data_IF_347294703721
#
_entry.id   IF_347294703721
#
_cell.length_a   1.000
_cell.length_b   1.000
_cell.length_c   1.000
_cell.angle_alpha   90.00
_cell.angle_beta   90.00
_cell.angle_gamma   90.00
#
_symmetry.space_group_name_H-M   'P 1'
#
loop_
_entity.id
_entity.type
_entity.pdbx_description
1 polymer ?
#
# COMPACT_ATOMS: atom_id res chain seq x y z
N UNK A 1 13.63 52.27 -20.05
CA UNK A 1 12.15 53.28 -19.25
C UNK A 1 11.91 51.73 -18.22
N UNK A 2 12.17 52.38 -16.77
CA UNK A 2 12.50 51.04 -15.44
C UNK A 2 10.98 51.39 -14.77
N UNK A 3 10.25 50.77 -14.68
CA UNK A 3 9.42 51.10 -13.76
C UNK A 3 9.59 49.82 -12.22
N UNK A 4 10.14 50.75 -11.12
CA UNK A 4 10.60 49.79 -9.80
C UNK A 4 8.82 49.95 -9.42
N UNK A 5 7.92 48.83 -8.81
CA UNK A 5 6.90 48.71 -8.08
C UNK A 5 7.76 48.77 -6.43
N UNK A 6 7.45 49.46 -5.41
CA UNK A 6 7.30 49.37 -4.22
C UNK A 6 6.19 49.22 -3.88
N UNK A 7 5.71 48.13 -2.73
CA UNK A 7 5.04 47.70 -2.00
C UNK A 7 5.16 47.56 -0.97
N UNK A 8 4.68 48.54 0.39
CA UNK A 8 4.94 48.57 1.39
C UNK A 8 3.07 48.53 2.00
N UNK A 9 3.04 47.05 2.50
CA UNK A 9 2.15 47.06 4.02
C UNK A 9 2.29 46.08 5.33
N UNK A 10 1.74 46.03 6.22
CA UNK A 10 1.72 47.09 7.13
C UNK A 10 1.86 46.14 8.53
N UNK A 11 2.57 46.54 9.38
CA UNK A 11 2.18 45.33 10.88
C UNK A 11 0.81 45.64 11.69
N UNK A 12 0.23 44.82 11.85
CA UNK A 12 -0.61 44.81 12.98
C UNK A 12 -0.32 44.26 13.90
N UNK A 13 0.00 44.66 14.96
CA UNK A 13 -0.27 44.47 16.37
C UNK A 13 -1.60 44.83 17.35
N UNK A 14 -1.90 43.27 17.65
CA UNK A 14 -2.91 43.29 18.77
C UNK A 14 -2.38 42.53 19.99
N UNK A 15 -2.63 43.51 21.40
CA UNK A 15 -2.47 43.37 22.57
C UNK A 15 -3.98 43.48 22.94
N UNK A 16 -3.40 42.51 24.64
CA UNK A 16 -4.15 42.80 25.96
C UNK A 16 -5.80 42.49 25.77
N UNK A 17 -6.12 41.95 26.47
CA UNK A 17 -6.24 41.70 28.01
C UNK A 17 -7.09 40.67 29.13
N UNK A 18 -6.99 40.40 30.11
CA UNK A 18 -7.88 40.16 31.13
C UNK A 18 -8.54 38.77 31.31
N UNK A 19 -8.93 38.10 32.31
CA UNK A 19 -8.74 37.72 33.78
C UNK A 19 -8.89 36.43 34.25
N UNK A 20 -8.53 35.72 35.37
CA UNK A 20 -8.72 35.63 36.65
C UNK A 20 -9.78 35.05 36.64
N UNK A 21 -9.80 34.04 37.31
CA UNK A 21 -10.48 33.46 38.50
C UNK A 21 -10.20 32.39 39.85
N UNK A 22 -10.07 32.60 40.62
CA UNK A 22 -9.66 32.21 42.19
C UNK A 22 -10.07 32.14 43.40
N UNK A 23 -10.49 30.92 43.76
CA UNK A 23 -11.00 30.99 45.10
C UNK A 23 -12.65 29.94 44.96
N UNK A 24 -13.01 29.26 45.93
CA UNK A 24 -12.45 29.09 46.99
C UNK A 24 -13.04 27.36 47.66
N UNK A 25 -12.56 27.16 48.96
CA UNK A 25 -12.00 26.01 49.87
C UNK A 25 -13.30 25.40 50.64
N UNK A 26 -12.95 24.25 51.09
CA UNK A 26 -13.75 23.93 52.55
C UNK A 26 -15.44 23.10 52.13
N UNK A 27 -15.47 22.01 52.21
CA UNK A 27 -15.77 21.56 53.77
C UNK A 27 -15.83 19.70 53.57
N UNK A 28 -15.22 19.67 55.16
CA UNK A 28 -15.42 18.15 55.26
C UNK A 28 -16.74 17.71 56.59
N UNK A 29 -16.59 16.19 56.58
CA UNK A 29 -17.17 15.90 57.63
C UNK A 29 -19.08 15.27 57.67
N UNK A 30 -19.09 13.63 57.89
CA UNK A 30 -18.46 12.18 58.27
C UNK A 30 -19.47 11.19 57.72
N UNK A 31 -19.37 10.24 57.28
CA UNK A 31 -20.02 8.97 57.73
C UNK A 31 -21.13 8.87 58.51
N UNK A 32 -22.51 7.80 58.03
CA UNK A 32 -21.98 6.67 58.89
C UNK A 32 -22.62 5.33 58.02
N UNK A 33 -22.38 4.20 58.82
CA UNK A 33 -22.00 3.17 58.40
C UNK A 33 -23.25 2.00 58.17
N UNK A 34 -22.89 0.74 57.56
CA UNK A 34 -23.69 -0.26 57.73
C UNK A 34 -25.51 -0.58 56.39
N UNK A 35 -25.69 -1.30 55.64
CA UNK A 35 -25.31 -2.86 56.08
C UNK A 35 -25.75 -3.34 54.46
N UNK A 36 -25.50 -4.69 54.27
CA UNK A 36 -25.22 -5.69 52.74
C UNK A 36 -26.13 -5.49 51.86
N UNK A 37 -26.41 -5.24 50.72
CA UNK A 37 -27.11 -6.31 49.41
C UNK A 37 -26.89 -7.00 48.40
N UNK A 38 -27.04 -8.16 48.79
CA UNK A 38 -26.84 -9.30 47.42
C UNK A 38 -26.07 -9.19 46.08
N UNK A 39 -24.80 -10.05 46.13
CA UNK A 39 -24.57 -9.94 44.93
C UNK A 39 -25.35 -10.82 43.63
N UNK A 40 -25.07 -9.88 42.62
CA UNK A 40 -25.76 -10.44 41.34
C UNK A 40 -24.37 -10.28 40.39
N UNK A 41 -24.04 -11.69 40.49
CA UNK A 41 -23.24 -12.16 38.91
C UNK A 41 -23.36 -11.60 37.79
N UNK A 42 -22.94 -10.66 37.12
CA UNK A 42 -22.97 -10.14 35.58
C UNK A 42 -21.62 -10.73 35.02
N UNK A 43 -22.83 -12.08 34.28
CA UNK A 43 -22.04 -12.69 33.50
C UNK A 43 -20.76 -11.93 32.38
N UNK A 44 -20.25 -11.89 32.59
CA UNK A 44 -18.96 -11.57 31.23
C UNK A 44 -19.16 -11.81 29.79
N UNK A 45 -20.12 -10.87 28.81
CA UNK A 45 -20.59 -11.38 28.00
C UNK A 45 -18.78 -11.45 26.74
N UNK A 46 -18.59 -12.59 26.67
CA UNK A 46 -17.69 -12.28 25.11
C UNK A 46 -17.76 -11.39 23.94
N UNK A 47 -16.63 -10.19 23.69
CA UNK A 47 -16.40 -9.39 22.58
C UNK A 47 -16.89 -9.85 21.00
N UNK A 48 -17.99 -9.05 21.09
CA UNK A 48 -18.42 -8.98 19.39
C UNK A 48 -17.84 -9.40 18.53
N UNK A 49 -18.49 -11.04 17.86
CA UNK A 49 -17.86 -11.28 16.49
C UNK A 49 -18.27 -9.79 15.55
N UNK A 50 -17.05 -10.16 14.77
CA UNK A 50 -16.66 -9.45 13.52
C UNK A 50 -17.51 -9.95 12.14
N UNK A 51 -17.81 -9.28 12.00
CA UNK A 51 -18.80 -9.51 10.00
C UNK A 51 -17.73 -10.42 9.32
N UNK A 52 -18.82 -11.61 8.69
CA UNK A 52 -18.33 -12.25 7.79
C UNK A 52 -17.59 -12.08 7.17
N UNK A 53 -16.51 -12.00 6.76
CA UNK A 53 -15.76 -11.55 5.65
C UNK A 53 -15.86 -12.64 4.16
N UNK A 54 -16.22 -11.70 3.11
CA UNK A 54 -16.86 -12.46 2.25
C UNK A 54 -15.79 -13.80 2.02
N UNK A 55 -15.92 -15.02 1.55
CA UNK A 55 -15.00 -16.25 0.85
C UNK A 55 -15.10 -15.77 -0.47
N UNK A 56 -14.29 -15.64 -1.15
CA UNK A 56 -14.03 -15.61 -2.70
C UNK A 56 -14.10 -16.97 -3.08
N UNK A 57 -14.73 -17.27 -4.35
CA UNK A 57 -14.84 -18.51 -4.92
C UNK A 57 -13.21 -18.77 -5.66
N UNK A 58 -13.44 -20.13 -5.75
CA UNK A 58 -12.08 -21.01 -5.21
C UNK A 58 -11.78 -20.99 -7.48
N UNK A 59 -10.71 -20.53 -7.95
CA UNK A 59 -10.11 -20.27 -9.17
C UNK A 59 -8.64 -21.10 -9.53
N UNK A 60 -8.93 -22.57 -10.09
CA UNK A 60 -8.57 -23.47 -11.29
C UNK A 60 -7.04 -23.63 -11.25
N UNK A 61 -6.66 -24.61 -11.91
CA UNK A 61 -5.81 -26.06 -11.87
C UNK A 61 -4.45 -25.49 -12.62
N UNK A 62 -4.98 -24.49 -13.70
CA UNK A 62 -3.91 -24.38 -14.82
C UNK A 62 -2.79 -23.61 -14.53
N UNK A 63 -2.78 -22.86 -13.31
CA UNK A 63 -1.47 -21.97 -12.96
C UNK A 63 0.00 -22.34 -12.09
N UNK A 64 -0.05 -23.75 -12.71
CA UNK A 64 1.12 -24.14 -11.79
C UNK A 64 2.77 -24.02 -12.46
N UNK A 65 3.12 -23.64 -13.58
CA UNK A 65 4.22 -23.13 -14.32
C UNK A 65 4.45 -21.61 -13.86
N UNK A 66 4.77 -21.05 -13.05
CA UNK A 66 5.37 -19.63 -12.74
C UNK A 66 5.64 -19.25 -11.60
N UNK A 67 5.82 -17.69 -11.56
CA UNK A 67 5.77 -17.07 -10.13
C UNK A 67 5.14 -17.31 -9.27
N UNK A 68 4.18 -17.88 -9.26
CA UNK A 68 3.18 -18.39 -7.85
C UNK A 68 3.14 -19.86 -7.75
N UNK A 69 4.31 -20.52 -7.87
CA UNK A 69 4.66 -22.03 -7.69
C UNK A 69 4.19 -22.31 -5.96
N UNK A 70 4.17 -21.54 -5.79
CA UNK A 70 4.49 -22.08 -3.88
C UNK A 70 3.27 -20.58 -3.15
N UNK A 71 2.74 -20.44 -3.96
CA UNK A 71 1.44 -19.81 -3.13
C UNK A 71 0.44 -20.75 -3.06
N UNK A 72 0.07 -21.22 -1.76
CA UNK A 72 -0.81 -21.84 -1.30
C UNK A 72 -2.31 -21.55 -1.67
N UNK A 73 -2.56 -20.18 -2.09
CA UNK A 73 -4.14 -19.65 -1.93
C UNK A 73 -4.59 -19.96 -3.93
N UNK A 74 -3.52 -20.41 -4.93
CA UNK A 74 -3.87 -20.79 -5.62
C UNK A 74 -4.01 -22.69 -6.16
N UNK A 75 -3.98 -23.29 -4.86
CA UNK A 75 -4.23 -24.80 -4.74
C UNK A 75 -5.17 -24.76 -5.81
N UNK A 76 -5.46 -25.50 -6.17
CA UNK A 76 -7.04 -26.00 -7.09
C UNK A 76 -7.95 -26.39 -5.74
N UNK A 77 -9.28 -25.48 -5.85
CA UNK A 77 -9.90 -25.86 -4.68
C UNK A 77 -9.50 -24.70 -3.07
N UNK A 78 -8.78 -24.08 -3.27
CA UNK A 78 -8.35 -23.12 -1.83
C UNK A 78 -9.46 -22.22 -2.42
N UNK A 79 -9.69 -22.12 -0.36
CA UNK A 79 -10.32 -21.17 -0.17
C UNK A 79 -9.38 -20.45 0.73
N UNK A 80 -9.71 -19.09 1.34
CA UNK A 80 -8.77 -18.41 2.19
C UNK A 80 -9.86 -17.43 2.80
N UNK A 81 -9.05 -17.38 3.75
CA UNK A 81 -9.87 -16.29 4.94
C UNK A 81 -9.24 -15.80 5.50
N UNK A 82 -8.62 -13.80 5.50
CA UNK A 82 -8.12 -12.94 6.49
C UNK A 82 -8.65 -12.89 7.29
N UNK A 83 -7.70 -12.85 8.38
CA UNK A 83 -8.31 -12.13 10.08
C UNK A 83 -6.83 -11.18 10.26
N UNK A 84 -7.24 -10.25 10.71
CA UNK A 84 -6.15 -9.40 11.54
C UNK A 84 -6.40 -10.79 13.24
N UNK A 85 -4.34 -10.34 13.21
CA UNK A 85 -4.02 -10.94 14.21
C UNK A 85 -3.20 -9.77 15.01
N UNK A 86 -3.00 -10.19 15.77
CA UNK A 86 -1.82 -9.51 17.26
C UNK A 86 -0.63 -9.23 16.89
N UNK A 87 -0.11 -8.03 16.40
CA UNK A 87 1.29 -7.77 15.60
C UNK A 87 0.81 -8.16 13.85
N UNK A 88 0.39 -8.47 13.18
CA UNK A 88 0.19 -8.93 12.08
C UNK A 88 -1.19 -9.39 11.18
N UNK A 89 -1.19 -10.34 10.44
CA UNK A 89 -2.29 -10.87 9.51
C UNK A 89 -2.28 -12.26 9.19
N UNK A 90 -3.18 -13.37 9.92
CA UNK A 90 -3.84 -14.50 9.97
C UNK A 90 -4.18 -14.61 7.93
N UNK A 91 -3.90 -15.08 7.59
CA UNK A 91 -4.23 -16.24 6.61
C UNK A 91 -5.08 -17.54 6.69
N UNK A 92 -6.29 -17.82 7.09
CA UNK A 92 -6.47 -19.55 6.81
C UNK A 92 -6.75 -19.99 5.16
N UNK A 93 -5.79 -21.10 5.06
CA UNK A 93 -6.10 -21.19 3.61
C UNK A 93 -6.92 -23.18 3.48
N UNK A 94 -8.16 -22.93 3.25
CA UNK A 94 -8.21 -24.81 3.03
C UNK A 94 -8.89 -24.71 1.85
N UNK A 95 -8.77 -26.40 1.62
CA UNK A 95 -9.45 -26.59 0.71
C UNK A 95 -10.54 -28.37 1.20
N UNK A 96 -10.86 -28.78 0.46
CA UNK A 96 -12.19 -30.30 0.62
C UNK A 96 -11.23 -31.00 0.19
N UNK A 97 -10.18 -31.02 -1.14
CA UNK A 97 -9.56 -32.35 -1.46
C UNK A 97 -8.57 -32.64 -0.50
N UNK A 98 -8.28 -33.91 0.19
CA UNK A 98 -7.15 -34.28 0.58
C UNK A 98 -5.84 -34.06 -0.25
N UNK A 99 -6.00 -34.20 -1.41
CA UNK A 99 -4.50 -34.07 -1.99
C UNK A 99 -4.19 -32.65 -2.16
N UNK A 100 -5.28 -31.35 -2.23
CA UNK A 100 -5.16 -30.00 -2.30
C UNK A 100 -4.93 -29.35 -0.67
N UNK A 101 -5.27 -30.13 0.33
CA UNK A 101 -4.79 -30.44 1.73
C UNK A 101 -2.98 -30.12 1.86
N UNK A 102 -2.93 -31.20 1.36
CA UNK A 102 -1.27 -31.65 1.28
C UNK A 102 -0.29 -30.81 0.61
N UNK A 103 -0.78 -30.11 -0.82
CA UNK A 103 -0.41 -29.03 -1.09
C UNK A 103 -0.25 -27.85 -0.46
N UNK A 104 -1.44 -27.41 0.25
CA UNK A 104 -2.26 -26.17 1.10
C UNK A 104 -0.68 -25.86 2.09
N UNK A 105 -0.76 -27.18 2.56
CA UNK A 105 0.59 -27.53 3.77
C UNK A 105 1.86 -27.05 3.43
N UNK A 106 2.30 -28.14 1.92
CA UNK A 106 3.43 -28.29 1.71
C UNK A 106 4.06 -26.64 1.32
N UNK A 107 3.33 -25.96 0.57
CA UNK A 107 3.56 -24.91 0.18
C UNK A 107 3.53 -23.64 1.03
N UNK A 108 2.69 -23.63 2.45
CA UNK A 108 2.93 -22.93 3.29
C UNK A 108 3.89 -23.31 4.07
N UNK A 109 4.73 -24.71 4.60
CA UNK A 109 6.23 -24.67 5.02
C UNK A 109 6.83 -24.20 3.93
N UNK A 110 6.81 -24.15 2.66
CA UNK A 110 8.27 -23.28 2.15
C UNK A 110 8.38 -21.62 1.99
N UNK A 111 7.18 -21.25 2.55
CA UNK A 111 6.72 -20.15 2.71
C UNK A 111 7.44 -19.74 4.41
N UNK A 112 7.16 -20.50 5.18
CA UNK A 112 7.19 -19.62 6.49
C UNK A 112 9.13 -20.53 6.56
N UNK A 113 9.59 -21.34 5.66
CA UNK A 113 10.96 -21.67 5.88
C UNK A 113 11.79 -20.19 4.74
N UNK A 114 11.33 -20.32 3.33
CA UNK A 114 11.76 -19.15 3.15
C UNK A 114 11.69 -17.55 3.80
N UNK A 115 10.75 -17.41 4.83
CA UNK A 115 10.66 -16.05 5.57
C UNK A 115 11.80 -16.34 6.18
N UNK A 116 12.44 -17.19 6.87
CA UNK A 116 13.73 -17.19 7.68
C UNK A 116 14.80 -16.95 7.07
N UNK A 117 14.88 -17.39 5.51
CA UNK A 117 16.15 -17.08 5.16
C UNK A 117 15.85 -15.79 4.47
N UNK A 118 15.04 -15.11 4.38
CA UNK A 118 15.09 -13.44 3.46
C UNK A 118 15.64 -12.46 4.67
N UNK A 119 16.81 -12.02 3.68
CA UNK A 119 17.44 -11.11 4.33
C UNK A 119 17.05 -9.73 3.58
N UNK A 120 16.99 -8.23 3.95
CA UNK A 120 17.01 -7.05 3.35
C UNK A 120 18.15 -7.30 1.74
N UNK A 121 19.07 -7.79 1.58
CA UNK A 121 20.08 -7.81 1.00
C UNK A 121 19.72 -8.98 -0.31
N UNK A 122 18.59 -9.95 -0.55
CA UNK A 122 18.21 -10.91 -1.53
C UNK A 122 18.08 -10.43 -1.92
N UNK A 123 18.94 -10.36 -3.40
CA UNK A 123 19.27 -10.25 -4.88
C UNK A 123 17.89 -10.82 -5.37
N UNK A 124 17.11 -9.97 -6.12
CA UNK A 124 16.39 -11.08 -6.96
C UNK A 124 17.10 -11.46 -8.11
N UNK A 125 17.50 -12.82 -8.02
CA UNK A 125 17.89 -13.59 -9.12
C UNK A 125 16.93 -14.45 -9.91
N UNK A 126 15.89 -13.88 -9.93
CA UNK A 126 14.83 -14.44 -10.90
C UNK A 126 14.00 -16.04 -10.14
N UNK A 127 15.08 -16.67 -9.57
CA UNK A 127 14.48 -17.77 -9.37
C UNK A 127 13.60 -18.28 -7.87
N UNK A 128 12.52 -17.30 -8.22
CA UNK A 128 11.55 -17.15 -7.10
C UNK A 128 11.45 -17.01 -5.66
N UNK A 129 13.13 -17.00 -5.25
CA UNK A 129 13.42 -16.58 -3.88
C UNK A 129 13.42 -15.05 -3.25
N UNK A 130 13.15 -14.41 -4.20
CA UNK A 130 12.83 -12.97 -3.90
C UNK A 130 11.92 -12.30 -3.59
N UNK A 131 11.76 -11.81 -2.54
CA UNK A 131 10.32 -11.54 -2.31
C UNK A 131 9.39 -10.14 -3.23
N UNK A 132 10.37 -9.62 -4.09
CA UNK A 132 9.72 -9.17 -5.18
C UNK A 132 8.70 -9.99 -6.51
N UNK A 133 8.74 -11.06 -6.41
CA UNK A 133 8.28 -12.40 -7.81
C UNK A 133 7.46 -13.15 -7.25
N UNK A 134 7.22 -13.81 -5.72
CA UNK A 134 6.49 -14.70 -5.87
C UNK A 134 4.68 -14.80 -6.12
N UNK A 135 4.68 -13.28 -6.96
CA UNK A 135 3.24 -13.27 -7.88
C UNK A 135 3.01 -12.72 -6.74
N UNK A 136 1.77 -12.34 -6.95
CA UNK A 136 0.32 -11.25 -6.29
C UNK A 136 0.02 -12.49 -4.62
N UNK A 137 0.76 -13.47 -4.52
CA UNK A 137 0.41 -13.69 -3.09
C UNK A 137 -0.09 -13.34 -2.02
N UNK A 138 -1.05 -13.64 -1.38
CA UNK A 138 -1.48 -12.54 0.07
C UNK A 138 -0.83 -12.69 0.58
N UNK A 139 0.38 -14.06 0.93
CA UNK A 139 1.26 -14.14 1.94
C UNK A 139 2.72 -13.06 1.89
N UNK A 140 2.43 -11.53 1.98
CA UNK A 140 3.38 -11.09 2.08
C UNK A 140 4.67 -11.36 2.57
N UNK A 141 5.78 -11.65 1.66
CA UNK A 141 7.27 -11.91 2.63
C UNK A 141 8.19 -10.84 2.86
N UNK A 142 7.96 -9.70 2.16
CA UNK A 142 9.16 -8.48 2.43
C UNK A 142 8.90 -8.28 3.96
N UNK A 143 9.83 -8.28 4.67
CA UNK A 143 10.34 -7.67 5.62
C UNK A 143 9.41 -7.96 6.34
N UNK A 144 8.60 -9.53 6.11
CA UNK A 144 7.68 -10.19 7.88
C UNK A 144 8.31 -11.54 7.84
N UNK A 145 7.88 -11.69 9.33
CA UNK A 145 8.51 -13.35 9.66
C UNK A 145 6.79 -13.95 9.41
N UNK A 146 7.01 -14.98 8.79
CA UNK A 146 5.76 -15.89 8.60
C UNK A 146 5.50 -17.77 9.56
N UNK A 147 4.99 -17.48 10.10
CA UNK A 147 4.47 -18.40 10.93
C UNK A 147 3.43 -19.46 10.54
N UNK A 148 3.96 -20.87 10.42
CA UNK A 148 3.07 -21.79 9.91
C UNK A 148 2.60 -23.04 11.18
N UNK A 149 0.87 -22.72 10.98
CA UNK A 149 0.44 -23.44 11.64
C UNK A 149 -0.46 -24.80 11.02
N UNK A 150 -1.04 -26.03 10.93
CA UNK A 150 -1.25 -26.87 10.52
C UNK A 150 -2.63 -27.23 10.70
N UNK A 151 -3.88 -26.72 9.85
CA UNK A 151 -5.54 -27.03 10.51
C UNK A 151 -6.47 -27.64 9.89
N UNK A 152 -7.36 -28.29 10.44
CA UNK A 152 -8.06 -28.74 9.76
C UNK A 152 -8.77 -28.47 8.40
N UNK A 153 -8.27 -29.27 7.17
CA UNK A 153 -8.31 -28.68 5.92
C UNK A 153 -7.52 -27.89 4.87
N UNK A 154 -6.71 -27.41 6.13
CA UNK A 154 -5.29 -26.78 5.17
C UNK A 154 -4.16 -26.58 6.64
N UNK A 155 -3.74 -25.17 6.06
CA UNK A 155 -2.77 -24.54 6.87
C UNK A 155 -3.37 -22.72 7.31
N UNK A 156 -2.37 -22.35 8.02
CA UNK A 156 -2.87 -20.93 8.94
C UNK A 156 -1.68 -20.53 8.84
N UNK A 157 -1.38 -19.43 7.90
CA UNK A 157 -0.25 -18.72 7.92
C UNK A 157 -0.31 -16.61 8.74
N UNK A 158 0.61 -17.05 9.58
CA UNK A 158 0.03 -15.48 10.67
C UNK A 158 1.68 -14.83 10.00
N UNK A 159 1.19 -13.94 8.98
CA UNK A 159 2.30 -12.91 8.79
C UNK A 159 2.44 -11.64 10.02
N UNK A 160 3.60 -11.40 9.92
CA UNK A 160 3.98 -10.58 11.06
C UNK A 160 4.90 -9.18 10.46
N UNK A 161 4.89 -8.17 10.50
CA UNK A 161 5.90 -7.28 9.62
C UNK A 161 7.10 -7.08 10.95
N UNK A 162 8.21 -6.94 10.49
CA UNK A 162 9.18 -7.05 10.78
C UNK A 162 9.19 -5.74 11.96
N UNK A 163 8.96 -4.45 11.17
CA UNK A 163 8.66 -3.33 11.65
C UNK A 163 7.30 -3.15 12.05
N UNK A 164 6.95 -2.77 13.23
CA UNK A 164 5.30 -2.62 13.76
C UNK A 164 4.81 -1.48 12.94
N UNK A 165 5.49 -0.50 12.48
CA UNK A 165 4.89 0.38 11.67
C UNK A 165 4.51 0.23 10.27
N UNK A 166 4.65 -1.01 9.58
CA UNK A 166 4.36 -1.14 8.40
C UNK A 166 3.04 -2.16 8.74
N UNK A 167 2.50 -2.89 9.76
CA UNK A 167 1.45 -3.29 10.28
C UNK A 167 0.08 -3.09 9.49
N UNK A 168 -0.50 -1.59 9.35
CA UNK A 168 -1.70 -1.57 8.52
C UNK A 168 -1.47 -1.64 6.96
N UNK A 169 0.09 -1.24 6.55
CA UNK A 169 0.52 -1.75 5.28
C UNK A 169 -0.04 -3.03 4.50
N UNK A 170 0.82 -3.86 5.61
CA UNK A 170 0.38 -5.52 5.47
C UNK A 170 -0.69 -6.21 5.53
N UNK A 171 -1.46 -5.58 6.37
CA UNK A 171 -2.98 -5.87 6.33
C UNK A 171 -3.55 -5.28 5.02
N UNK A 172 -3.59 -4.30 4.67
CA UNK A 172 -3.89 -4.11 3.85
C UNK A 172 -3.70 -4.90 2.33
N UNK A 173 -2.49 -4.90 1.70
CA UNK A 173 -1.47 -5.31 1.07
C UNK A 173 -1.77 -6.73 0.88
N UNK A 174 -2.24 -7.45 2.19
CA UNK A 174 -2.70 -8.86 2.22
C UNK A 174 -4.22 -9.18 1.77
N UNK A 175 -5.05 -8.10 2.21
CA UNK A 175 -6.61 -7.92 1.59
C UNK A 175 -6.81 -7.94 0.30
N UNK A 176 -5.93 -6.42 -0.42
CA UNK A 176 -5.75 -6.50 -1.70
C UNK A 176 -5.03 -7.62 -2.73
N UNK A 177 -4.29 -7.89 -2.44
CA UNK A 177 -3.70 -9.47 -3.06
C UNK A 177 -5.07 -10.67 -3.03
N UNK A 178 -5.65 -10.62 -2.06
CA UNK A 178 -6.54 -12.03 -1.88
C UNK A 178 -7.78 -11.54 -2.94
N UNK A 179 -8.60 -10.14 -2.72
CA UNK A 179 -9.40 -9.66 -3.59
C UNK A 179 -8.84 -9.85 -5.06
N UNK A 180 -7.36 -9.54 -5.51
CA UNK A 180 -7.04 -9.53 -6.98
C UNK A 180 -6.97 -11.37 -7.47
N UNK A 181 -6.59 -11.86 -6.31
CA UNK A 181 -6.62 -13.62 -6.78
C UNK A 181 -7.60 -13.76 -7.15
N UNK A 182 -9.18 -13.19 -6.47
CA UNK A 182 -10.45 -13.75 -7.21
C UNK A 182 -10.71 -13.37 -8.41
N UNK A 183 -10.06 -12.08 -9.00
CA UNK A 183 -10.44 -11.50 -10.11
C UNK A 183 -9.62 -12.19 -11.22
N UNK A 184 -10.36 -12.63 -12.33
CA UNK A 184 -9.99 -13.29 -13.51
C UNK A 184 -8.78 -12.33 -14.32
N UNK A 185 -8.86 -10.86 -14.13
CA UNK A 185 -7.72 -9.86 -14.88
C UNK A 185 -6.95 -9.75 -14.01
N UNK A 186 -6.99 -10.17 -12.46
CA UNK A 186 -5.62 -9.49 -11.96
C UNK A 186 -4.81 -10.72 -12.11
N UNK A 187 -5.23 -12.53 -12.64
CA UNK A 187 -4.49 -13.10 -12.77
C UNK A 187 -2.84 -12.56 -13.73
N UNK A 188 -3.74 -12.23 -15.02
CA UNK A 188 -3.02 -11.34 -15.39
C UNK A 188 -2.13 -10.13 -15.37
N UNK A 189 -3.05 -9.07 -14.72
CA UNK A 189 -2.36 -7.74 -14.14
C UNK A 189 -1.03 -7.61 -13.22
N UNK A 190 -0.47 -9.27 -12.96
CA UNK A 190 0.90 -9.18 -12.49
C UNK A 190 2.25 -8.72 -12.65
N UNK A 191 1.87 -8.24 -14.26
CA UNK A 191 3.12 -7.80 -14.89
C UNK A 191 2.95 -5.84 -15.05
N UNK A 192 1.92 -6.07 -15.36
CA UNK A 192 1.22 -4.52 -16.08
C UNK A 192 0.90 -3.37 -15.14
N UNK A 193 0.82 -3.80 -13.80
CA UNK A 193 0.03 -2.43 -12.84
C UNK A 193 0.72 -1.44 -12.66
N UNK A 194 2.04 -1.20 -13.32
CA UNK A 194 2.84 0.16 -13.64
C UNK A 194 3.22 0.75 -14.63
N UNK A 195 3.25 -0.26 -15.91
CA UNK A 195 3.22 0.25 -16.65
C UNK A 195 2.63 1.32 -17.18
N UNK A 196 1.77 1.82 -17.19
CA UNK A 196 0.89 3.38 -17.50
C UNK A 196 1.01 4.46 -16.14
N UNK A 197 2.19 3.95 -15.14
CA UNK A 197 2.15 4.97 -13.79
C UNK A 197 3.72 5.39 -14.31
N UNK A 198 3.40 7.16 -15.16
CA UNK A 198 4.74 7.84 -15.12
C UNK A 198 5.58 7.78 -14.10
N UNK A 199 5.46 7.75 -12.97
CA UNK A 199 6.20 7.86 -11.56
C UNK A 199 7.04 6.53 -11.35
N UNK A 200 6.91 5.48 -12.79
CA UNK A 200 7.69 4.19 -12.72
C UNK A 200 8.66 4.62 -13.62
N UNK A 201 8.21 5.20 -14.73
CA UNK A 201 9.92 5.56 -15.43
C UNK A 201 10.92 5.27 -14.64
N UNK A 202 11.53 4.26 -15.22
CA UNK A 202 13.33 4.44 -14.48
C UNK A 202 13.69 6.22 -14.79
N UNK A 203 14.20 6.29 -12.97
CA UNK A 203 15.22 7.43 -12.83
C UNK A 203 14.20 8.85 -12.86
N UNK A 204 12.86 8.67 -13.05
CA UNK A 204 11.55 9.58 -12.81
C UNK A 204 11.79 10.04 -10.83
N UNK A 205 11.69 11.49 -11.17
CA UNK A 205 11.47 12.10 -9.88
C UNK A 205 10.18 12.37 -9.90
N UNK A 206 9.31 12.23 -8.74
CA UNK A 206 8.03 12.24 -8.60
C UNK A 206 8.26 13.16 -7.06
N UNK A 207 7.33 14.59 -7.02
CA UNK A 207 6.94 15.43 -6.11
C UNK A 207 5.17 15.78 -5.82
N UNK A 208 5.21 16.56 -5.26
CA UNK A 208 3.44 17.07 -4.65
C UNK A 208 3.57 17.74 -4.18
N UNK A 209 2.49 18.71 -4.49
CA UNK A 209 2.47 20.31 -3.89
C UNK A 209 0.98 20.25 -3.54
N UNK A 210 0.79 20.86 -2.46
CA UNK A 210 -0.90 20.82 -1.82
C UNK A 210 -1.16 21.93 -2.61
N UNK A 211 -2.09 22.22 -3.18
CA UNK A 211 -3.03 23.71 -3.63
C UNK A 211 -4.34 23.16 -2.29
N UNK A 212 -5.00 24.53 -2.48
CA UNK A 212 -6.50 24.61 -1.71
C UNK A 212 -7.58 23.68 -2.10
N UNK A 213 -7.91 23.32 -3.08
CA UNK A 213 -8.77 22.01 -3.43
C UNK A 213 -8.18 21.36 -3.84
N UNK A 214 -7.02 20.42 -4.24
CA UNK A 214 -6.31 19.72 -4.70
C UNK A 214 -5.11 19.12 -4.87
N UNK A 215 -4.03 18.14 -5.10
CA UNK A 215 -2.71 18.03 -5.10
C UNK A 215 -2.61 17.65 -6.41
N UNK A 216 -1.29 18.81 -6.50
CA UNK A 216 -0.56 18.96 -8.03
C UNK A 216 0.61 17.69 -7.40
N UNK A 217 0.53 16.60 -8.47
CA UNK A 217 1.94 15.48 -8.33
C UNK A 217 2.62 16.04 -9.92
N UNK A 218 4.13 15.95 -9.29
CA UNK A 218 5.04 16.57 -10.57
C UNK A 218 5.86 15.74 -10.63
N UNK A 219 5.67 15.15 -12.49
CA UNK A 219 6.19 13.34 -12.41
C UNK A 219 7.64 14.34 -13.48
N UNK A 220 8.77 14.50 -12.86
CA UNK A 220 9.72 14.75 -14.03
C UNK A 220 10.75 13.98 -14.53
N UNK A 221 11.62 13.51 -15.77
CA UNK A 221 12.45 12.84 -15.99
C UNK A 221 13.67 13.18 -15.55
N UNK A 222 14.98 12.97 -16.29
CA UNK A 222 16.48 13.38 -16.10
C UNK A 222 16.59 13.70 -17.36
N UNK A 223 15.77 13.28 -18.60
CA UNK A 223 16.42 13.69 -20.06
C UNK A 223 15.00 13.55 -21.16
N UNK A 224 14.96 14.07 -22.53
CA UNK A 224 13.82 13.76 -23.19
C UNK A 224 13.06 12.83 -23.56
N UNK A 225 14.06 11.81 -23.72
CA UNK A 225 13.68 9.83 -23.78
C UNK A 225 12.80 9.83 -22.71
N UNK A 226 12.93 10.11 -21.33
CA UNK A 226 12.33 9.87 -20.16
C UNK A 226 10.82 10.68 -19.77
N UNK A 227 11.24 11.85 -20.48
CA UNK A 227 9.97 12.74 -20.60
C UNK A 227 8.99 12.54 -21.29
N UNK A 228 9.43 12.14 -22.56
CA UNK A 228 8.53 11.20 -23.73
C UNK A 228 7.54 9.96 -23.42
N UNK A 229 8.60 8.95 -22.20
CA UNK A 229 8.10 8.21 -21.75
C UNK A 229 6.60 8.68 -20.81
N UNK A 230 7.04 9.74 -19.53
CA UNK A 230 6.34 9.91 -19.13
C UNK A 230 5.06 10.48 -19.12
N UNK A 231 5.20 11.57 -20.41
CA UNK A 231 3.61 11.75 -21.32
C UNK A 231 2.82 10.90 -21.68
N UNK A 232 3.41 10.59 -22.35
CA UNK A 232 2.98 9.04 -23.10
C UNK A 232 2.37 8.29 -21.66
N UNK A 233 2.81 7.68 -21.10
CA UNK A 233 2.07 6.97 -19.58
C UNK A 233 0.98 7.89 -19.03
N UNK A 234 1.56 9.45 -18.97
CA UNK A 234 0.41 10.39 -18.39
C UNK A 234 -0.66 10.55 -19.27
N UNK A 235 -0.67 10.28 -20.53
CA UNK A 235 -1.82 10.63 -21.18
C UNK A 235 -2.83 9.58 -21.02
N UNK A 236 -2.51 8.15 -20.87
CA UNK A 236 -2.82 6.55 -20.47
C UNK A 236 -3.66 6.77 -18.84
N UNK A 237 -2.91 7.74 -17.99
CA UNK A 237 -3.74 7.74 -16.32
C UNK A 237 -5.00 9.20 -16.64
N UNK A 238 -4.33 9.55 -17.91
CA UNK A 238 -5.47 10.96 -18.14
C UNK A 238 -6.84 10.27 -18.93
N UNK A 239 -6.71 9.33 -19.50
CA UNK A 239 -7.48 8.70 -20.54
C UNK A 239 -8.65 7.23 -19.40
N UNK A 240 -8.00 6.54 -18.38
CA UNK A 240 -8.30 5.99 -17.41
C UNK A 240 -9.31 6.65 -16.31
N UNK A 241 -8.63 8.19 -16.25
CA UNK A 241 -9.78 8.98 -15.21
C UNK A 241 -11.01 9.38 -15.89
N UNK A 242 -10.84 9.92 -17.20
CA UNK A 242 -12.21 9.84 -17.86
C UNK A 242 -13.02 9.00 -17.99
N UNK A 243 -12.72 7.68 -17.43
CA UNK A 243 -13.60 6.84 -17.35
C UNK A 243 -14.30 6.74 -15.78
N UNK A 244 -15.33 6.86 -16.24
CA UNK A 244 -16.04 6.96 -14.40
C UNK A 244 -15.48 6.51 -13.50
N UNK A 245 -15.43 6.70 -12.45
CA UNK A 245 -14.72 5.97 -11.37
C UNK A 245 -14.97 4.55 -10.88
N UNK A 246 -16.59 4.67 -11.27
CA UNK A 246 -17.47 3.68 -10.71
C UNK A 246 -17.34 2.53 -12.12
N UNK A 247 -16.89 3.16 -13.57
CA UNK A 247 -16.45 2.02 -14.32
C UNK A 247 -15.48 1.16 -14.28
N UNK A 248 -14.39 1.74 -13.69
CA UNK A 248 -13.17 1.36 -13.77
C UNK A 248 -13.01 -0.08 -13.27
N UNK A 249 -13.21 -1.15 -13.98
CA UNK A 249 -13.03 -2.64 -13.47
C UNK A 249 -11.26 -2.96 -13.61
N UNK A 250 -10.95 -3.24 -12.50
CA UNK A 250 -9.34 -3.65 -13.06
C UNK A 250 -8.83 -4.70 -14.00
N UNK A 251 -9.21 -4.47 -15.00
CA UNK A 251 -8.90 -5.24 -16.22
C UNK A 251 -7.30 -5.90 -16.41
N UNK A 252 -6.02 -5.16 -15.62
CA UNK A 252 -5.17 -6.07 -15.30
C UNK A 252 -3.90 -5.87 -16.82
N UNK A 253 -4.27 -4.77 -17.45
CA UNK A 253 -3.76 -4.29 -18.21
C UNK A 253 -2.79 -2.91 -18.33
N UNK A 254 -3.30 -2.09 -16.49
CA UNK A 254 -2.61 -1.45 -16.07
C UNK A 254 -3.24 -0.14 -16.27
N UNK A 255 -4.35 -0.01 -17.30
CA UNK A 255 -5.49 1.03 -17.45
C UNK A 255 -6.35 1.34 -15.97
N UNK A 256 -6.65 0.13 -15.32
CA UNK A 256 -7.61 0.26 -14.24
C UNK A 256 -7.12 1.17 -13.07
N UNK A 257 -7.49 2.22 -13.19
CA UNK A 257 -7.32 3.37 -12.37
C UNK A 257 -8.09 3.25 -11.32
N UNK A 258 -8.22 2.11 -10.64
CA UNK A 258 -8.88 1.66 -9.38
C UNK A 258 -8.24 1.56 -8.06
N UNK A 259 -8.60 1.99 -7.17
CA UNK A 259 -8.02 3.16 -6.13
C UNK A 259 -6.83 2.26 -5.37
N UNK A 260 -6.31 1.57 -5.90
CA UNK A 260 -5.07 0.72 -5.03
C UNK A 260 -4.04 0.57 -6.12
N UNK A 261 -3.30 1.18 -7.06
CA UNK A 261 -2.48 1.36 -8.02
C UNK A 261 -1.54 2.12 -7.56
N UNK A 262 -0.49 1.50 -7.25
CA UNK A 262 1.05 1.93 -6.32
C UNK A 262 1.20 3.36 -7.07
N UNK A 263 0.51 3.82 -7.87
CA UNK A 263 0.52 5.34 -8.91
C UNK A 263 0.32 6.63 -7.98
N UNK A 264 1.49 7.32 -7.82
CA UNK A 264 0.78 8.89 -7.05
C UNK A 264 -0.02 9.91 -7.47
N UNK A 265 -0.71 8.97 -8.73
CA UNK A 265 -1.90 10.17 -8.89
C UNK A 265 -3.22 9.13 -8.76
N UNK A 266 -3.64 9.61 -7.77
CA UNK A 266 -4.57 9.38 -7.24
C UNK A 266 -5.99 9.22 -8.40
N UNK A 267 -6.86 7.94 -8.87
CA UNK A 267 -7.63 7.77 -9.67
C UNK A 267 -9.17 8.01 -9.11
N UNK A 268 -9.63 7.28 -7.87
CA UNK A 268 -10.82 7.07 -7.33
C UNK A 268 -11.80 8.02 -6.81
N UNK A 269 -12.68 8.28 -6.58
CA UNK A 269 -13.46 9.19 -6.53
C UNK A 269 -12.73 10.51 -6.64
N UNK A 270 -11.58 10.94 -7.75
CA UNK A 270 -11.24 12.06 -7.87
C UNK A 270 -11.05 12.73 -9.82
N UNK A 271 -11.27 14.22 -9.84
CA UNK A 271 -11.23 14.69 -10.98
C UNK A 271 -9.73 15.01 -11.40
N UNK A 272 -9.04 14.27 -12.82
CA UNK A 272 -7.61 14.46 -12.73
C UNK A 272 -7.67 15.12 -13.83
N UNK A 273 -6.71 16.12 -13.79
CA UNK A 273 -6.45 16.95 -15.27
C UNK A 273 -5.05 16.82 -14.93
N UNK A 274 -4.10 17.00 -16.18
CA UNK A 274 -2.62 17.02 -16.60
C UNK A 274 -2.55 18.18 -17.61
N UNK A 275 -1.31 18.78 -17.30
CA UNK A 275 -0.06 19.37 -17.80
C UNK A 275 1.01 19.61 -18.09
N UNK A 276 1.39 19.35 -19.67
CA UNK A 276 2.80 18.99 -19.88
C UNK A 276 3.60 19.81 -19.66
N UNK A 277 4.77 19.52 -18.83
CA UNK A 277 6.17 20.44 -18.26
C UNK A 277 7.16 20.04 -18.92
N UNK A 278 8.21 20.58 -18.60
CA UNK A 278 10.05 20.56 -18.91
C UNK A 278 9.80 19.37 -18.47
N UNK A 279 10.50 18.29 -19.16
CA UNK A 279 11.20 16.89 -18.81
C UNK A 279 10.46 16.04 -18.28
N UNK A 280 8.28 16.50 -18.53
CA UNK A 280 7.49 15.68 -17.91
C UNK A 280 5.90 15.76 -17.68
N UNK A 281 5.78 15.82 -16.80
CA UNK A 281 3.87 15.95 -16.74
C UNK A 281 3.64 16.60 -15.30
N UNK A 282 2.53 17.21 -14.74
CA UNK A 282 2.17 17.57 -13.84
C UNK A 282 0.58 16.86 -13.84
N UNK A 283 0.09 16.71 -12.42
CA UNK A 283 -1.27 16.32 -12.55
C UNK A 283 -1.90 17.33 -11.80
N UNK A 284 -3.15 17.89 -11.69
CA UNK A 284 -3.96 18.18 -10.47
C UNK A 284 -4.90 17.56 -10.67
N UNK A 285 -4.94 16.68 -9.17
CA UNK A 285 -6.20 15.65 -8.57
C UNK A 285 -6.69 16.40 -7.51
N UNK A 286 -8.14 16.21 -8.35
CA UNK A 286 -9.19 16.96 -6.82
C UNK A 286 -10.27 16.45 -6.49
N UNK A 287 -10.72 16.05 -5.58
CA UNK A 287 -11.40 14.88 -5.04
C UNK A 287 -12.93 15.07 -5.51
N UNK A 288 -13.69 14.60 -5.69
CA UNK A 288 -15.31 14.86 -6.16
C UNK A 288 -15.77 15.38 -4.91
N UNK A 289 -15.48 14.69 -3.73
CA UNK A 289 -16.25 15.60 -2.20
C UNK A 289 -15.02 16.67 -1.80
N UNK A 290 -15.46 17.23 -1.60
CA UNK A 290 -14.44 18.19 -0.57
C UNK A 290 -13.89 18.12 0.50
N UNK A 291 -14.65 17.16 1.45
CA UNK A 291 -14.06 16.57 2.50
C UNK A 291 -13.28 15.33 2.46
N UNK A 292 -12.99 15.01 1.35
CA UNK A 292 -11.95 13.71 0.95
C UNK A 292 -10.46 14.54 0.46
N UNK A 293 -9.91 15.72 0.94
CA UNK A 293 -8.87 16.17 0.31
C UNK A 293 -8.13 15.75 1.28
N UNK A 294 -8.06 15.97 2.53
CA UNK A 294 -7.10 15.72 3.77
C UNK A 294 -6.63 13.97 3.42
N UNK A 295 -7.54 13.33 2.92
CA UNK A 295 -7.19 11.64 3.23
C UNK A 295 -6.42 11.60 1.37
N UNK A 296 -7.15 12.26 0.38
CA UNK A 296 -6.26 12.06 -0.76
C UNK A 296 -4.86 13.12 -0.87
N UNK A 297 -4.59 14.03 0.21
CA UNK A 297 -3.32 14.65 0.30
C UNK A 297 -2.32 13.43 1.07
N UNK A 298 -2.92 13.21 2.28
CA UNK A 298 -2.23 12.22 2.94
C UNK A 298 -1.45 10.69 2.03
N UNK A 299 -3.11 9.96 1.10
CA UNK A 299 -2.78 9.19 0.21
C UNK A 299 -1.33 9.65 -0.91
N UNK A 300 -1.63 10.31 -1.47
CA UNK A 300 -0.82 10.78 -2.47
C UNK A 300 0.86 10.88 -2.12
N UNK A 301 1.09 11.60 -1.13
CA UNK A 301 2.08 11.43 -0.11
C UNK A 301 2.54 10.19 0.13
N UNK A 302 1.91 9.59 1.15
CA UNK A 302 2.40 8.13 1.19
C UNK A 302 2.87 7.33 -0.16
N UNK A 303 2.44 7.63 -1.08
CA UNK A 303 2.72 6.81 -2.55
C UNK A 303 3.25 7.43 -3.12
N UNK A 304 3.94 9.01 -3.15
CA UNK A 304 5.51 9.30 -3.30
C UNK A 304 6.11 9.01 -2.78
N UNK A 305 6.27 8.67 -1.36
CA UNK A 305 7.61 8.16 -0.03
C UNK A 305 7.80 6.83 -0.90
N UNK A 306 6.92 6.17 -0.95
CA UNK A 306 6.77 5.00 -1.18
C UNK A 306 7.50 4.50 -2.38
N UNK A 307 7.24 4.92 -3.37
CA UNK A 307 7.81 5.08 -4.48
C UNK A 307 9.12 6.16 -5.28
N UNK A 308 9.14 6.50 -4.20
CA UNK A 308 10.86 7.40 -4.75
C UNK A 308 12.17 6.78 -3.65
N UNK A 309 13.21 5.68 -5.13
CA UNK A 309 13.65 5.26 -4.82
C UNK A 309 14.20 5.49 -3.45
N UNK A 310 14.75 5.46 -2.26
CA UNK A 310 15.71 5.42 -1.39
C UNK A 310 16.89 5.97 -1.75
N UNK A 311 17.27 7.08 -1.32
CA UNK A 311 18.25 8.36 -1.86
C UNK A 311 19.51 7.02 -1.92
N UNK A 312 20.27 6.87 -3.40
CA UNK A 312 21.33 5.79 -3.80
C UNK A 312 22.13 6.73 -2.59
N UNK A 313 23.04 6.14 -1.92
CA UNK A 313 24.20 6.53 -0.95
C UNK A 313 25.14 6.94 -1.97
N UNK A 314 25.11 8.40 -1.32
CA UNK A 314 26.19 8.80 -2.99
C UNK A 314 28.01 8.95 -3.21
N UNK A 315 27.88 7.77 -1.69
CA UNK A 315 29.30 6.95 -2.22
C UNK A 315 29.24 6.08 -3.06
N UNK A 316 28.02 5.25 -3.76
CA UNK A 316 28.49 4.51 -4.88
C UNK A 316 28.05 4.82 -6.60
N UNK A 317 28.25 6.19 -6.22
CA UNK A 317 27.75 7.08 -7.70
C UNK A 317 29.04 6.70 -8.26
N UNK A 318 30.36 7.19 -7.75
CA UNK A 318 31.95 7.16 -8.12
C UNK A 318 32.65 5.56 -8.63
N UNK A 319 32.28 4.47 -8.81
CA UNK A 319 33.35 3.34 -8.77
C UNK A 319 32.95 2.58 -10.01
N UNK A 320 31.42 3.16 -11.12
CA UNK A 320 31.26 2.61 -12.41
C UNK A 320 32.11 3.50 -13.56
N UNK A 321 32.69 4.73 -13.14
CA UNK A 321 33.58 5.39 -14.60
C UNK A 321 34.85 4.86 -14.63
N UNK A 322 35.53 3.70 -14.27
CA UNK A 322 36.69 3.81 -14.36
C UNK A 322 37.17 2.65 -14.77
N UNK A 323 36.68 1.53 -15.52
CA UNK A 323 36.63 0.93 -16.49
C UNK A 323 36.48 0.47 -17.58
N UNK A 324 37.10 1.71 -18.48
CA UNK A 324 36.73 1.42 -20.17
C UNK A 324 38.01 2.32 -20.96
N UNK A 325 39.25 2.07 -20.65
CA UNK A 325 40.15 2.42 -21.31
C UNK A 325 41.67 1.75 -21.16
N UNK A 326 41.43 0.62 -21.31
CA UNK A 326 42.69 0.23 -21.75
C UNK A 326 42.72 -1.32 -22.46
N UNK A 327 42.62 -1.26 -23.32
CA UNK A 327 42.53 -2.76 -24.27
C UNK A 327 43.11 -2.43 -25.57
N UNK A 328 44.32 -1.46 -25.81
CA UNK A 328 44.97 -1.28 -27.58
C UNK A 328 46.28 -1.43 -27.43
N UNK A 329 46.88 -2.53 -27.41
CA UNK A 329 48.19 -2.36 -28.24
C UNK A 329 48.16 -3.89 -29.09
#
# INVERSE_FOLDING_TARGET
MRHAVCVSWAFATLTALVACDKGSSTTARPSPSAAPSAATTAANAPPASASPSAASPAASAALAAGKMAHCPNIVPGANTVIKDAEGGVSLTITAKEPASVTEIRTRGKVLAESAKNMTPDVKHTGSGEGGGSFGRCPVVMRNTAVELKDVEGGAELVVKPKDPKELDWLKREARERLAELGDRAAKEAGQGKMAHCPSATDGAKTTAKDLKDAVEVTIVGTNEAQAKEIRERGKQVIAAAKLEAKKVTHKGDGSGGGGFGRCPVVLKDTVVESKEIPLGMAFTVKPEKPGELAQLKKETLERIEKFSPAPVPADKAKADKSDKGKGGR
#
